data_IF_916834827923
#
_entry.id   IF_916834827923
#
_cell.length_a   1.000
_cell.length_b   1.000
_cell.length_c   1.000
_cell.angle_alpha   90.00
_cell.angle_beta   90.00
_cell.angle_gamma   90.00
#
_symmetry.space_group_name_H-M   'P 1'
#
loop_
_entity.id
_entity.type
_entity.pdbx_description
1 polymer ?
#
# COMPACT_ATOMS: atom_id res chain seq x y z
N UNK A 1 -12.14 -8.96 -33.88
CA UNK A 1 -12.38 -7.18 -32.80
C UNK A 1 -11.66 -6.14 -33.11
N UNK A 2 -11.07 -5.46 -32.72
CA UNK A 2 -10.16 -4.05 -32.26
C UNK A 2 -9.39 -4.62 -33.69
N UNK A 3 -7.98 -5.42 -33.27
CA UNK A 3 -6.91 -5.56 -33.96
C UNK A 3 -6.80 -6.29 -35.34
N UNK A 4 -7.98 -6.94 -35.32
CA UNK A 4 -8.24 -7.87 -36.78
C UNK A 4 -8.36 -6.17 -37.69
N UNK A 5 -9.48 -5.66 -37.35
CA UNK A 5 -9.77 -3.58 -38.56
C UNK A 5 -9.06 -3.22 -38.37
N UNK A 6 -7.83 -3.14 -37.34
CA UNK A 6 -6.81 -2.41 -37.91
C UNK A 6 -5.86 -3.17 -38.67
N UNK A 7 -5.63 -4.39 -38.36
CA UNK A 7 -4.67 -4.92 -39.83
C UNK A 7 -5.55 -4.77 -40.69
N UNK A 8 -6.57 -5.15 -40.96
CA UNK A 8 -7.28 -5.08 -42.22
C UNK A 8 -7.22 -3.83 -42.91
N UNK A 9 -7.35 -2.50 -42.38
CA UNK A 9 -6.87 -1.37 -42.93
C UNK A 9 -5.98 -1.13 -43.35
N UNK A 10 -4.59 -1.76 -42.41
CA UNK A 10 -3.18 -1.53 -43.06
C UNK A 10 -2.78 -2.56 -43.98
N UNK A 11 -3.55 -3.82 -43.94
CA UNK A 11 -3.07 -4.68 -45.50
C UNK A 11 -4.14 -4.68 -46.65
N UNK A 12 -5.11 -3.67 -46.65
CA UNK A 12 -6.19 -2.87 -47.50
C UNK A 12 -4.80 -1.73 -48.22
N UNK A 13 -4.36 -0.69 -47.24
CA UNK A 13 -3.83 0.49 -47.76
C UNK A 13 -4.64 1.31 -47.61
N UNK A 14 -5.35 1.30 -47.12
CA UNK A 14 -7.06 2.26 -46.19
C UNK A 14 -6.18 3.56 -46.13
N UNK A 15 -6.43 4.61 -46.79
CA UNK A 15 -6.42 5.89 -46.02
C UNK A 15 -7.57 6.77 -45.16
N UNK A 16 -7.19 6.87 -44.46
CA UNK A 16 -8.13 7.84 -43.62
C UNK A 16 -8.71 8.78 -44.01
N UNK A 17 -9.99 9.02 -44.12
CA UNK A 17 -10.61 10.40 -44.76
C UNK A 17 -10.01 11.58 -44.01
N UNK A 18 -10.24 12.68 -44.62
CA UNK A 18 -9.50 13.93 -44.33
C UNK A 18 -10.54 14.36 -42.97
N UNK A 19 -11.28 14.08 -42.29
CA UNK A 19 -12.29 14.05 -41.50
C UNK A 19 -11.59 13.44 -40.04
N UNK A 20 -11.41 12.08 -40.47
CA UNK A 20 -10.73 11.29 -39.58
C UNK A 20 -9.12 11.66 -39.38
N UNK A 21 -8.33 12.05 -40.15
CA UNK A 21 -7.38 12.42 -40.22
C UNK A 21 -6.99 13.60 -39.04
N UNK A 22 -7.69 14.93 -39.82
CA UNK A 22 -7.94 15.92 -38.68
C UNK A 22 -8.46 15.27 -37.23
N UNK A 23 -9.22 14.62 -36.74
CA UNK A 23 -9.84 14.08 -35.50
C UNK A 23 -8.77 13.25 -34.87
N UNK A 24 -7.84 12.66 -35.53
CA UNK A 24 -6.57 12.20 -34.82
C UNK A 24 -5.37 13.38 -34.59
N UNK A 25 -5.48 14.07 -36.03
CA UNK A 25 -4.14 15.34 -35.28
C UNK A 25 -4.88 16.10 -34.33
N UNK A 26 -5.89 16.56 -34.48
CA UNK A 26 -6.40 17.59 -33.10
C UNK A 26 -6.57 16.20 -31.62
N UNK A 27 -6.75 15.59 -31.97
CA UNK A 27 -6.45 14.13 -30.43
C UNK A 27 -4.80 14.13 -29.98
N UNK A 28 -3.76 14.58 -31.17
CA UNK A 28 -2.73 14.00 -30.89
C UNK A 28 -2.25 15.44 -30.66
N UNK A 29 -2.92 16.47 -31.03
CA UNK A 29 -2.17 18.40 -30.76
C UNK A 29 -2.93 18.23 -29.40
N UNK A 30 -4.07 17.43 -28.70
CA UNK A 30 -4.50 18.13 -27.73
C UNK A 30 -3.80 17.15 -26.60
N UNK A 31 -3.61 16.19 -26.56
CA UNK A 31 -2.29 14.84 -25.77
C UNK A 31 -1.41 15.86 -25.55
N UNK A 32 -0.35 16.25 -26.75
CA UNK A 32 0.74 17.28 -26.56
C UNK A 32 0.81 18.93 -25.96
N UNK A 33 -0.56 18.93 -26.24
CA UNK A 33 -0.48 20.42 -25.14
C UNK A 33 -1.44 19.94 -24.00
N UNK A 34 -1.57 18.98 -23.08
CA UNK A 34 -1.64 18.25 -22.14
C UNK A 34 -0.47 17.97 -21.10
N UNK A 35 -0.58 19.29 -20.02
CA UNK A 35 0.86 19.30 -19.70
C UNK A 35 0.76 18.06 -19.00
N UNK A 36 2.13 17.25 -18.75
CA UNK A 36 2.28 16.07 -18.34
C UNK A 36 2.13 16.33 -16.83
N UNK A 37 0.99 15.16 -15.92
CA UNK A 37 0.35 15.46 -15.03
C UNK A 37 1.85 15.58 -14.33
N UNK A 38 2.38 17.00 -13.38
CA UNK A 38 3.70 16.67 -12.21
C UNK A 38 2.78 15.97 -10.72
N UNK A 39 3.64 14.78 -10.23
CA UNK A 39 3.72 14.53 -8.92
C UNK A 39 3.26 15.56 -7.76
N UNK A 40 2.24 15.77 -6.81
CA UNK A 40 2.19 16.52 -6.13
C UNK A 40 2.45 15.79 -4.42
N UNK A 41 2.13 14.94 -4.34
CA UNK A 41 2.84 14.18 -3.16
C UNK A 41 3.15 12.52 -3.80
N UNK A 42 4.43 12.29 -3.23
CA UNK A 42 4.62 10.73 -4.28
C UNK A 42 4.15 10.14 -3.47
N UNK A 43 4.32 8.67 -3.73
CA UNK A 43 3.72 7.67 -3.33
C UNK A 43 4.50 7.78 -1.69
N UNK A 44 3.81 7.27 -0.69
CA UNK A 44 4.37 7.38 1.04
C UNK A 44 5.01 5.96 1.02
N UNK A 45 3.97 4.96 0.57
CA UNK A 45 4.73 4.02 1.17
C UNK A 45 5.89 3.28 0.40
N UNK A 46 6.49 2.48 0.41
CA UNK A 46 7.65 1.81 -0.22
C UNK A 46 7.46 0.32 -0.52
N UNK A 47 6.65 -0.60 0.50
CA UNK A 47 6.05 -1.68 0.60
C UNK A 47 5.67 -2.03 -0.64
N UNK A 48 5.74 -3.13 -1.30
CA UNK A 48 5.29 -3.74 -1.81
C UNK A 48 4.60 -5.20 -2.17
N UNK A 49 3.73 -5.42 -0.76
CA UNK A 49 3.85 -6.81 -0.12
C UNK A 49 2.24 -7.21 -0.83
N UNK A 50 2.20 -8.29 -0.65
CA UNK A 50 1.28 -9.40 -1.18
C UNK A 50 0.47 -10.09 -0.17
N UNK A 51 -0.74 -10.76 -0.63
CA UNK A 51 -1.34 -11.69 0.21
C UNK A 51 -1.25 -12.82 0.18
N UNK A 52 -0.27 -13.40 -0.74
CA UNK A 52 0.09 -14.81 -0.60
C UNK A 52 1.28 -15.19 -0.38
N UNK A 53 2.02 -15.34 -1.59
CA UNK A 53 3.87 -15.60 -1.56
C UNK A 53 4.16 -14.92 -2.39
N UNK A 54 5.81 -14.59 -2.41
CA UNK A 54 6.61 -14.52 -3.60
C UNK A 54 6.20 -15.85 -4.71
N UNK A 55 6.11 -15.40 -5.72
CA UNK A 55 6.57 -16.04 -6.83
C UNK A 55 7.80 -16.34 -7.47
N UNK A 56 8.26 -17.07 -8.08
CA UNK A 56 9.59 -17.05 -8.72
C UNK A 56 10.02 -17.71 -9.84
N UNK A 57 10.27 -17.78 -11.35
CA UNK A 57 10.50 -18.79 -11.78
C UNK A 57 12.18 -19.33 -11.80
N UNK A 58 11.99 -21.15 -11.87
CA UNK A 58 13.52 -21.46 -11.43
C UNK A 58 13.39 -22.71 -12.55
N UNK A 59 14.22 -22.90 -13.74
CA UNK A 59 14.11 -24.19 -14.10
C UNK A 59 12.62 -24.10 -15.45
N UNK A 60 12.12 -22.98 -15.25
CA UNK A 60 10.86 -22.93 -16.28
C UNK A 60 9.45 -23.51 -15.27
N UNK A 61 9.99 -23.85 -13.91
CA UNK A 61 8.74 -24.03 -13.37
C UNK A 61 8.71 -22.84 -12.27
N UNK A 62 7.29 -22.38 -11.76
CA UNK A 62 6.70 -21.43 -11.28
C UNK A 62 6.52 -22.13 -9.89
N UNK A 63 7.46 -21.49 -8.88
CA UNK A 63 7.52 -21.70 -7.63
C UNK A 63 7.60 -20.65 -6.60
N UNK A 64 6.88 -21.31 -5.56
CA UNK A 64 5.94 -20.29 -4.51
C UNK A 64 7.14 -20.17 -3.28
N UNK A 65 8.12 -19.19 -3.39
CA UNK A 65 8.63 -18.80 -1.89
C UNK A 65 7.88 -17.73 -0.98
N UNK A 66 7.87 -18.65 0.27
CA UNK A 66 7.31 -17.88 1.30
C UNK A 66 6.62 -16.57 1.39
N UNK A 67 6.33 -16.19 2.61
CA UNK A 67 4.48 -16.32 2.60
C UNK A 67 4.31 -15.25 3.32
N UNK A 68 3.58 -13.96 3.14
CA UNK A 68 3.26 -13.30 3.89
C UNK A 68 1.97 -13.86 4.59
N UNK A 69 1.83 -14.80 4.01
CA UNK A 69 0.62 -15.43 5.04
C UNK A 69 1.00 -17.07 5.98
N UNK A 70 2.17 -16.57 6.05
CA UNK A 70 3.03 -17.88 6.46
C UNK A 70 2.70 -18.53 8.09
N UNK A 71 1.04 -17.63 8.62
CA UNK A 71 0.70 -17.96 9.99
C UNK A 71 -0.59 -17.75 9.88
N UNK A 72 -0.93 -18.09 8.42
CA UNK A 72 -2.67 -18.16 8.08
C UNK A 72 -3.03 -19.32 7.94
N UNK A 73 -4.62 -19.80 8.44
CA UNK A 73 -4.89 -21.39 8.61
C UNK A 73 -4.36 -21.95 7.36
N UNK A 74 -4.29 -23.24 7.42
CA UNK A 74 -3.86 -24.28 6.51
C UNK A 74 -5.31 -24.71 5.99
N UNK A 75 -5.19 -24.95 4.37
CA UNK A 75 -6.40 -25.47 4.01
C UNK A 75 -5.72 -27.12 3.80
N UNK A 76 -6.43 -28.08 4.25
CA UNK A 76 -6.17 -29.53 4.17
C UNK A 76 -6.07 -30.13 2.84
N UNK A 77 -7.30 -29.46 2.28
CA UNK A 77 -8.09 -29.79 0.80
C UNK A 77 -7.16 -29.36 0.28
N UNK A 78 -6.88 -28.43 0.03
CA UNK A 78 -6.17 -27.60 -1.08
C UNK A 78 -4.46 -28.08 -1.03
N UNK A 79 -4.28 -28.35 0.37
CA UNK A 79 -2.61 -28.62 0.53
C UNK A 79 -1.65 -27.29 0.40
N UNK A 80 -2.90 -26.11 1.03
CA UNK A 80 -1.90 -25.00 0.77
C UNK A 80 -2.65 -23.89 1.99
N UNK A 81 -1.99 -22.79 2.22
CA UNK A 81 -2.07 -21.82 3.41
C UNK A 81 -3.32 -20.58 2.92
N UNK A 82 -4.29 -20.19 3.53
CA UNK A 82 -5.32 -19.44 3.21
C UNK A 82 -4.57 -18.05 3.01
N UNK A 83 -4.81 -17.08 2.43
CA UNK A 83 -4.33 -15.52 1.64
C UNK A 83 -4.75 -14.95 2.78
N UNK A 84 -3.55 -13.57 3.34
CA UNK A 84 -3.86 -13.00 4.63
C UNK A 84 -4.98 -12.08 4.02
N UNK A 85 -5.75 -12.21 3.12
CA UNK A 85 -6.32 -10.78 2.72
C UNK A 85 -6.24 -9.50 2.65
N UNK A 86 -7.02 -8.68 1.84
CA UNK A 86 -6.97 -7.37 1.22
C UNK A 86 -6.70 -6.22 2.20
N UNK A 87 -7.67 -6.62 3.07
CA UNK A 87 -8.04 -5.59 3.95
C UNK A 87 -6.72 -5.83 4.95
N UNK A 88 -6.40 -6.51 5.79
CA UNK A 88 -5.28 -7.07 6.59
C UNK A 88 -4.23 -6.45 5.87
N UNK A 89 -3.68 -7.01 4.70
CA UNK A 89 -2.54 -6.38 3.62
C UNK A 89 -2.43 -5.40 3.50
N UNK A 90 -3.45 -4.09 3.05
CA UNK A 90 -3.35 -2.61 3.20
C UNK A 90 -3.00 -2.35 4.30
N UNK A 91 -3.72 -2.93 5.80
CA UNK A 91 -3.42 -2.56 7.07
C UNK A 91 -2.17 -2.84 7.65
N UNK A 92 -1.94 -3.68 6.99
CA UNK A 92 -0.52 -3.69 7.60
C UNK A 92 0.98 -3.21 6.81
N UNK A 93 0.86 -2.84 5.50
CA UNK A 93 1.42 -2.15 5.01
C UNK A 93 1.38 -0.55 5.40
N UNK A 94 0.20 -0.26 6.00
CA UNK A 94 -0.27 1.40 6.37
C UNK A 94 0.93 1.08 7.92
N UNK A 95 0.67 0.23 8.49
CA UNK A 95 1.67 0.15 9.61
C UNK A 95 2.96 0.32 9.83
N UNK A 96 2.97 -0.64 8.51
CA UNK A 96 4.81 -0.48 8.19
C UNK A 96 5.16 0.78 8.08
N UNK A 97 4.55 1.46 7.23
CA UNK A 97 4.74 3.30 6.96
C UNK A 97 5.18 3.68 7.95
N UNK A 98 4.19 3.76 9.56
CA UNK A 98 3.95 4.28 10.31
C UNK A 98 5.48 3.48 11.25
N UNK A 99 5.61 2.42 11.34
CA UNK A 99 6.80 2.00 11.79
C UNK A 99 6.31 1.23 13.47
N UNK A 100 4.41 1.28 13.72
CA UNK A 100 3.66 1.66 15.22
C UNK A 100 2.96 0.67 14.75
N UNK A 101 2.15 0.02 16.21
CA UNK A 101 3.44 0.04 17.07
C UNK A 101 4.39 -0.72 17.52
N UNK A 102 5.42 -0.42 18.61
CA UNK A 102 6.34 -1.82 19.15
C UNK A 102 5.21 -2.64 19.98
N UNK A 103 4.16 -2.60 20.45
CA UNK A 103 3.07 -3.64 21.35
C UNK A 103 1.96 -2.96 20.77
N UNK A 104 0.72 -3.79 20.44
CA UNK A 104 -0.73 -3.71 20.55
C UNK A 104 -1.00 -3.26 21.63
N UNK A 105 -2.13 -3.68 22.20
CA UNK A 105 -3.19 -3.83 23.27
C UNK A 105 -4.05 -4.71 23.22
N UNK A 106 -4.16 -5.09 24.11
CA UNK A 106 -4.69 -6.83 24.82
C UNK A 106 -4.73 -8.11 23.92
N UNK A 107 -6.08 -8.68 23.53
CA UNK A 107 -6.41 -10.05 22.82
C UNK A 107 -7.77 -10.58 22.10
N UNK A 108 -7.36 -10.62 20.88
CA UNK A 108 -8.55 -10.95 20.41
C UNK A 108 -8.36 -12.48 19.61
N UNK A 109 -9.67 -12.92 19.88
CA UNK A 109 -10.01 -14.73 19.29
C UNK A 109 -11.60 -14.54 19.20
N UNK A 110 -11.70 -15.20 17.64
CA UNK A 110 -12.65 -15.42 17.07
C UNK A 110 -12.82 -16.85 15.88
N UNK A 111 -14.30 -16.93 15.27
CA UNK A 111 -13.62 -18.56 14.74
C UNK A 111 -14.56 -17.80 13.41
N UNK A 112 -13.87 -18.18 12.08
CA UNK A 112 -14.21 -17.46 10.78
C UNK A 112 -15.80 -17.75 10.57
N UNK A 113 -16.75 -16.76 9.99
CA UNK A 113 -17.78 -17.11 10.21
C UNK A 113 -18.55 -18.15 8.86
N UNK A 114 -17.81 -18.23 7.62
CA UNK A 114 -17.78 -19.29 6.48
C UNK A 114 -17.32 -20.13 6.69
N UNK A 115 -16.28 -20.06 6.76
CA UNK A 115 -15.18 -21.19 7.41
C UNK A 115 -14.45 -21.70 8.69
N UNK A 116 -15.78 -21.51 9.76
CA UNK A 116 -15.77 -22.42 10.66
C UNK A 116 -14.47 -23.94 11.23
N UNK A 117 -14.31 -24.48 9.70
CA UNK A 117 -13.40 -25.77 10.06
C UNK A 117 -11.76 -24.89 10.02
N UNK A 118 -11.45 -23.93 9.78
CA UNK A 118 -9.98 -23.45 10.47
C UNK A 118 -9.92 -22.71 11.74
N UNK A 119 -10.86 -23.20 12.59
CA UNK A 119 -10.78 -23.36 14.21
C UNK A 119 -10.93 -21.74 14.75
N UNK A 120 -10.42 -22.00 15.68
CA UNK A 120 -10.33 -20.68 16.25
C UNK A 120 -8.99 -19.62 16.09
N UNK A 121 -9.38 -18.61 15.51
CA UNK A 121 -8.06 -18.04 14.95
C UNK A 121 -7.72 -16.51 16.51
N UNK A 122 -6.52 -16.46 16.75
CA UNK A 122 -6.85 -15.38 18.12
C UNK A 122 -5.01 -14.98 17.44
N UNK A 123 -5.01 -13.56 18.31
CA UNK A 123 -4.10 -13.07 18.39
C UNK A 123 -3.78 -12.20 19.63
N UNK A 124 -2.68 -12.46 20.47
CA UNK A 124 -2.42 -11.41 21.60
C UNK A 124 -1.55 -10.16 21.71
N UNK A 125 -1.77 -9.67 20.79
CA UNK A 125 -1.31 -7.81 20.88
C UNK A 125 -0.21 -7.28 21.30
N UNK A 126 -0.73 -7.14 23.00
CA UNK A 126 -0.24 -7.10 24.24
C UNK A 126 1.50 -7.26 24.32
N UNK A 127 1.12 -9.07 24.28
CA UNK A 127 2.72 -10.09 23.95
C UNK A 127 3.27 -9.76 23.03
N UNK A 128 3.02 -9.11 21.52
CA UNK A 128 3.57 -9.27 20.62
C UNK A 128 4.87 -8.42 20.09
N UNK A 129 5.82 -7.93 19.74
CA UNK A 129 6.58 -6.92 19.85
C UNK A 129 6.67 -7.39 18.07
N UNK A 130 6.02 -5.68 17.20
CA UNK A 130 6.24 -6.08 16.17
C UNK A 130 7.84 -5.22 15.64
N UNK A 131 8.32 -6.50 15.23
CA UNK A 131 10.24 -6.20 15.04
C UNK A 131 10.27 -5.12 13.72
N UNK A 132 10.01 -4.07 13.89
CA UNK A 132 9.87 -3.22 12.19
C UNK A 132 11.04 -3.50 12.14
N UNK A 133 12.02 -3.35 12.63
CA UNK A 133 13.26 -2.85 11.64
C UNK A 133 13.72 -4.93 10.59
N UNK A 134 12.76 -5.76 11.26
CA UNK A 134 13.00 -7.08 10.70
C UNK A 134 12.04 -7.46 9.51
N UNK A 135 11.38 -6.40 9.15
CA UNK A 135 10.35 -5.76 7.70
C UNK A 135 10.50 -5.23 6.79
N UNK A 136 11.35 -6.50 5.93
CA UNK A 136 11.90 -5.37 4.66
C UNK A 136 10.50 -4.68 4.05
N UNK A 137 10.75 -3.92 2.70
CA UNK A 137 9.63 -3.65 2.04
C UNK A 137 9.08 -4.53 1.10
N UNK A 138 9.84 -5.68 0.80
CA UNK A 138 9.46 -6.65 0.06
C UNK A 138 9.90 -7.94 0.74
N UNK A 139 9.45 -9.64 0.29
CA UNK A 139 10.20 -10.88 0.26
C UNK A 139 10.87 -11.13 -0.69
N UNK A 140 12.11 -11.74 -0.65
CA UNK A 140 12.86 -11.98 -1.65
C UNK A 140 13.54 -13.16 -1.21
N UNK A 141 13.64 -14.01 -2.08
CA UNK A 141 14.63 -15.08 -1.79
C UNK A 141 15.78 -15.10 -0.94
N UNK A 142 16.52 -14.36 -0.78
CA UNK A 142 17.31 -13.59 0.42
C UNK A 142 16.81 -13.34 2.02
N UNK A 143 15.84 -13.23 2.11
CA UNK A 143 14.99 -12.58 3.06
C UNK A 143 14.98 -13.87 4.05
N UNK A 144 15.38 -13.23 5.34
CA UNK A 144 16.08 -14.13 6.54
C UNK A 144 14.07 -14.88 6.90
N UNK A 145 14.59 -15.87 7.74
CA UNK A 145 13.76 -16.63 8.96
C UNK A 145 12.74 -15.26 9.57
N UNK A 146 13.46 -14.73 10.13
CA UNK A 146 13.54 -14.20 10.97
C UNK A 146 12.24 -12.50 10.05
N UNK A 147 12.79 -12.18 8.78
CA UNK A 147 12.24 -11.24 8.42
C UNK A 147 10.96 -11.47 7.84
N UNK A 148 10.64 -12.50 7.56
CA UNK A 148 9.49 -13.29 7.16
C UNK A 148 8.42 -13.66 8.00
N UNK A 149 8.76 -14.14 9.18
CA UNK A 149 7.76 -14.26 10.52
C UNK A 149 7.99 -12.62 11.14
N UNK A 150 8.13 -12.00 10.97
CA UNK A 150 7.67 -10.98 11.16
C UNK A 150 6.77 -10.17 10.61
N UNK A 151 6.68 -10.13 8.96
CA UNK A 151 5.41 -9.66 8.58
C UNK A 151 4.65 -10.42 8.61
N UNK A 152 4.62 -12.13 8.52
CA UNK A 152 3.62 -12.87 8.62
C UNK A 152 3.10 -12.68 9.96
N UNK A 153 3.63 -11.98 10.92
CA UNK A 153 2.80 -11.67 12.24
C UNK A 153 2.04 -10.84 12.13
N UNK A 154 2.72 -9.66 11.80
CA UNK A 154 1.92 -8.10 11.31
C UNK A 154 0.23 -8.68 10.29
N UNK A 155 0.58 -9.43 9.54
CA UNK A 155 -0.19 -9.69 8.63
C UNK A 155 -1.44 -10.44 9.38
N UNK A 156 -1.23 -11.52 10.02
CA UNK A 156 -2.26 -12.22 10.32
C UNK A 156 -2.98 -11.56 11.65
N UNK A 157 -1.90 -10.68 12.38
CA UNK A 157 -2.63 -10.03 13.64
C UNK A 157 -3.48 -8.83 12.75
N UNK A 158 -3.28 -8.20 11.57
CA UNK A 158 -3.91 -7.67 11.46
C UNK A 158 -5.52 -8.14 11.02
N UNK A 159 -5.49 -9.40 9.95
CA UNK A 159 -6.18 -10.19 9.86
C UNK A 159 -7.30 -10.46 11.09
N UNK A 160 -6.72 -10.88 12.26
CA UNK A 160 -7.41 -11.26 13.70
C UNK A 160 -7.78 -10.04 14.19
N UNK A 161 -7.51 -9.30 13.79
CA UNK A 161 -7.99 -7.57 14.42
C UNK A 161 -9.14 -7.15 13.90
N UNK A 162 -9.64 -7.88 12.58
CA UNK A 162 -10.96 -7.47 11.86
C UNK A 162 -12.22 -8.56 11.17
N UNK A 163 -11.67 -9.67 11.98
CA UNK A 163 -12.17 -11.43 12.11
C UNK A 163 -12.07 -11.61 10.88
N UNK A 164 -10.69 -11.90 10.53
CA UNK A 164 -11.23 -11.99 8.77
C UNK A 164 -11.72 -13.55 8.64
N UNK A 165 -12.09 -13.37 7.67
CA UNK A 165 -13.27 -14.85 6.95
C UNK A 165 -12.02 -15.36 5.96
N UNK A 166 -11.27 -16.21 6.33
CA UNK A 166 -10.01 -16.71 5.60
C UNK A 166 -10.08 -18.11 4.85
N UNK A 167 -9.90 -17.64 3.67
CA UNK A 167 -9.85 -18.92 2.80
C UNK A 167 -8.72 -18.84 1.30
N UNK A 168 -8.56 -19.66 0.91
CA UNK A 168 -7.76 -19.91 -0.55
C UNK A 168 -8.02 -18.79 -1.44
N UNK A 169 -6.48 -18.42 -2.06
CA UNK A 169 -6.92 -18.02 -3.41
C UNK A 169 -7.98 -18.01 -4.82
N UNK A 170 -7.69 -19.48 -4.83
CA UNK A 170 -8.70 -19.97 -5.82
C UNK A 170 -10.44 -20.02 -5.77
N UNK A 171 -10.76 -19.70 -4.29
CA UNK A 171 -12.03 -19.51 -3.62
C UNK A 171 -12.27 -18.30 -3.62
N UNK A 172 -11.39 -17.00 -4.33
CA UNK A 172 -12.28 -15.52 -3.93
C UNK A 172 -11.20 -15.03 -3.11
N UNK A 173 -10.68 -16.16 -2.00
CA UNK A 173 -9.41 -15.14 -1.28
C UNK A 173 -10.36 -15.31 0.22
N UNK A 174 -9.44 -14.29 1.45
CA UNK A 174 -10.01 -14.37 2.30
C UNK A 174 -10.70 -12.80 2.27
N UNK A 175 -11.73 -12.36 3.18
CA UNK A 175 -12.50 -11.35 3.14
C UNK A 175 -12.55 -10.67 4.49
N UNK A 176 -12.58 -9.59 5.05
CA UNK A 176 -12.77 -8.75 5.85
C UNK A 176 -13.91 -7.84 5.44
N UNK A 177 -14.16 -6.95 6.32
CA UNK A 177 -15.54 -5.43 6.30
C UNK A 177 -13.80 -4.74 6.22
N UNK A 178 -13.70 -3.51 5.61
CA UNK A 178 -13.03 -1.82 5.54
C UNK A 178 -13.44 -1.49 6.59
N UNK A 179 -15.11 -1.38 6.91
CA UNK A 179 -15.35 0.03 8.17
C UNK A 179 -15.10 -1.11 9.44
N UNK A 180 -14.25 -2.19 9.81
CA UNK A 180 -14.29 -2.33 10.62
C UNK A 180 -12.41 -2.00 11.43
N UNK A 181 -11.63 -1.79 9.88
CA UNK A 181 -10.27 -1.24 10.51
C UNK A 181 -10.13 -0.14 11.40
N UNK A 182 -11.50 0.89 11.50
CA UNK A 182 -10.98 2.05 12.14
C UNK A 182 -10.78 1.35 14.01
N UNK A 183 -11.49 0.56 14.08
CA UNK A 183 -12.17 0.07 15.26
C UNK A 183 -10.76 -0.59 15.77
N UNK A 184 -10.30 -1.98 14.80
CA UNK A 184 -9.20 -2.25 15.26
C UNK A 184 -7.55 -1.70 15.45
N UNK A 185 -7.98 -0.68 14.26
CA UNK A 185 -6.30 0.08 14.69
C UNK A 185 -6.91 1.02 16.18
N UNK A 186 -7.64 1.25 16.28
CA UNK A 186 -7.64 2.04 17.97
C UNK A 186 -7.74 1.00 18.75
N UNK A 187 -8.27 -0.04 18.69
CA UNK A 187 -8.41 -0.87 19.90
C UNK A 187 -7.36 -1.93 20.39
N UNK A 188 -6.71 -2.41 19.41
CA UNK A 188 -5.54 -3.25 18.97
C UNK A 188 -4.21 -2.59 18.90
N UNK A 189 -4.31 -1.83 18.50
CA UNK A 189 -3.20 -1.29 17.51
C UNK A 189 -2.28 0.38 18.28
N UNK A 190 -3.42 0.93 19.17
CA UNK A 190 -3.10 2.27 19.53
C UNK A 190 -3.28 3.71 18.77
N UNK A 191 -3.85 3.31 17.82
CA UNK A 191 -3.75 4.42 16.86
C UNK A 191 -4.95 5.71 17.33
N UNK A 192 -4.74 6.72 17.01
CA UNK A 192 -6.03 7.94 17.05
C UNK A 192 -7.43 7.56 17.11
N UNK A 193 -8.15 8.25 17.90
CA UNK A 193 -9.75 7.50 18.03
C UNK A 193 -10.24 8.47 16.82
N UNK A 194 -9.33 8.98 16.31
CA UNK A 194 -10.15 10.15 15.14
C UNK A 194 -9.63 9.21 14.18
N UNK A 195 -8.96 7.83 13.59
CA UNK A 195 -9.09 7.13 12.72
C UNK A 195 -10.69 7.04 12.25
N UNK A 196 -11.47 7.22 11.59
CA UNK A 196 -13.24 6.79 10.85
C UNK A 196 -12.76 6.74 9.56
N UNK A 197 -13.82 5.35 9.35
CA UNK A 197 -14.39 4.90 7.65
C UNK A 197 -15.18 6.14 7.07
N UNK A 198 -15.31 6.10 6.04
CA UNK A 198 -16.07 6.98 4.94
C UNK A 198 -16.62 6.08 3.93
N UNK A 199 -17.86 6.58 3.47
CA UNK A 199 -18.14 6.20 2.13
C UNK A 199 -18.34 7.11 1.16
N UNK A 200 -17.85 7.05 -0.32
CA UNK A 200 -17.83 7.98 -0.67
C UNK A 200 -19.12 8.71 -1.34
N UNK A 201 -20.52 7.75 -1.22
CA UNK A 201 -21.69 8.11 -1.55
C UNK A 201 -22.02 9.33 -0.89
N UNK A 202 -21.35 9.47 0.48
CA UNK A 202 -21.70 10.57 1.10
C UNK A 202 -20.74 11.81 0.73
N UNK A 203 -20.62 11.79 -0.34
CA UNK A 203 -19.61 13.28 -0.58
C UNK A 203 -19.94 13.28 -2.13
N UNK A 204 -19.90 14.82 -2.47
CA UNK A 204 -19.80 15.07 -3.69
C UNK A 204 -18.42 14.60 -4.68
N UNK A 205 -18.03 14.35 -5.65
CA UNK A 205 -16.52 14.29 -6.43
C UNK A 205 -15.99 15.63 -5.78
N UNK A 206 -15.79 16.34 -5.78
CA UNK A 206 -14.88 17.54 -5.15
C UNK A 206 -14.46 17.53 -3.96
N UNK A 207 -15.25 17.35 -2.98
CA UNK A 207 -15.76 17.32 -1.85
C UNK A 207 -14.62 16.19 -1.31
N UNK A 208 -14.60 14.43 -1.67
CA UNK A 208 -13.95 13.57 -1.84
C UNK A 208 -12.70 13.58 -2.28
N UNK A 209 -12.18 13.96 -3.18
CA UNK A 209 -10.88 14.36 -3.95
C UNK A 209 -10.60 15.84 -2.63
N UNK A 210 -11.05 16.58 -2.17
CA UNK A 210 -10.26 17.30 -1.34
C UNK A 210 -9.95 16.79 0.35
N UNK A 211 -10.89 15.53 0.12
CA UNK A 211 -10.83 14.74 1.77
C UNK A 211 -9.63 13.78 1.38
N UNK A 212 -9.44 13.13 0.80
CA UNK A 212 -7.93 12.69 0.31
C UNK A 212 -6.73 13.21 0.08
N UNK A 213 -7.08 14.06 -0.35
CA UNK A 213 -5.79 15.40 -0.62
C UNK A 213 -5.17 15.96 0.84
N UNK A 214 -6.50 16.00 1.54
CA UNK A 214 -6.08 16.38 3.12
C UNK A 214 -4.92 15.45 3.94
N UNK A 215 -5.60 14.10 3.71
CA UNK A 215 -5.01 13.20 4.41
C UNK A 215 -3.77 13.47 3.79
N UNK A 216 -3.59 12.77 2.53
CA UNK A 216 -1.96 12.94 1.76
C UNK A 216 -1.06 13.93 1.98
N UNK A 217 -1.45 14.82 1.87
CA UNK A 217 -0.95 16.63 2.14
C UNK A 217 -0.48 16.33 3.47
N UNK A 218 -0.93 15.87 4.49
CA UNK A 218 -0.40 15.34 6.17
C UNK A 218 0.67 14.40 6.18
N UNK A 219 0.86 13.25 4.90
CA UNK A 219 1.43 12.17 4.88
C UNK A 219 0.88 11.20 5.57
N UNK A 220 -0.70 11.15 5.58
CA UNK A 220 -1.17 10.22 6.02
C UNK A 220 -1.65 9.29 5.05
N UNK A 221 -1.67 7.98 4.68
CA UNK A 221 -1.61 6.79 3.94
C UNK A 221 -3.07 6.40 4.65
N UNK A 222 -4.11 5.90 2.99
CA UNK A 222 -5.23 6.07 3.19
C UNK A 222 -5.86 4.55 2.78
N UNK A 223 -6.58 3.63 4.20
CA UNK A 223 -6.52 2.69 3.44
C UNK A 223 -8.03 3.00 2.70
N UNK A 224 -7.88 2.47 1.39
CA UNK A 224 -9.23 2.61 0.22
C UNK A 224 -9.59 0.99 -0.29
N UNK A 225 -11.04 1.31 -0.50
CA UNK A 225 -11.77 0.03 -1.00
C UNK A 225 -12.59 0.99 -2.37
N UNK A 226 -13.11 -0.44 -2.77
CA UNK A 226 -13.90 -0.74 -3.87
C UNK A 226 -14.31 -1.27 -4.15
N UNK A 227 -15.66 -1.77 -5.16
CA UNK A 227 -16.28 -2.94 -6.15
C UNK A 227 -16.18 -3.18 -7.30
N UNK A 228 -16.55 -3.83 -7.92
CA UNK A 228 -16.54 -4.76 -9.06
C UNK A 228 -16.69 -5.41 -9.75
N UNK A 229 -16.02 -6.43 -10.49
CA UNK A 229 -15.86 -7.76 -10.53
C UNK A 229 -15.45 -8.29 -9.28
N UNK A 230 -14.87 -7.36 -8.05
CA UNK A 230 -15.64 -8.31 -6.62
C UNK A 230 -14.73 -6.79 -5.79
N UNK A 231 -15.00 -7.12 -4.47
CA UNK A 231 -14.46 -6.21 -3.16
C UNK A 231 -12.70 -6.26 -3.41
N UNK A 232 -12.25 -5.39 -3.20
CA UNK A 232 -11.10 -5.06 -2.70
C UNK A 232 -10.58 -3.80 -1.78
N UNK A 233 -9.63 -4.58 -1.26
CA UNK A 233 -8.98 -3.01 -0.03
C UNK A 233 -7.92 -2.77 -0.15
N UNK A 234 -7.52 -1.61 -0.45
CA UNK A 234 -5.95 -1.24 -0.75
C UNK A 234 -5.44 0.46 -0.19
N UNK A 235 -4.30 0.59 -0.86
CA UNK A 235 -3.63 1.88 0.09
C UNK A 235 -3.88 3.07 -1.55
N UNK A 236 -4.00 3.95 -0.87
CA UNK A 236 -3.96 5.30 -1.59
C UNK A 236 -3.08 5.98 -0.71
N UNK A 237 -1.79 6.37 -1.55
CA UNK A 237 -0.73 7.08 -0.35
C UNK A 237 0.06 8.24 -2.08
N UNK A 238 -0.56 8.48 -2.78
CA UNK A 238 -0.39 9.71 -2.95
C UNK A 238 -1.11 10.23 -4.26
N UNK A 239 -0.33 11.65 -5.23
CA UNK A 239 -1.37 11.86 -5.87
C UNK A 239 -0.85 13.11 -6.92
N UNK A 240 -1.08 13.57 -8.02
CA UNK A 240 -0.90 14.36 -8.90
C UNK A 240 -1.91 15.31 -9.53
N UNK A 241 -1.34 16.28 -10.03
CA UNK A 241 -1.88 17.58 -10.47
C UNK A 241 -2.84 17.38 -11.59
N UNK A 242 -3.50 16.30 -11.68
CA UNK A 242 -4.38 15.93 -12.79
C UNK A 242 -5.50 15.25 -11.74
N UNK A 243 -5.24 15.03 -10.80
CA UNK A 243 -6.32 14.56 -9.71
C UNK A 243 -6.77 12.77 -9.68
N UNK A 244 -5.29 12.37 -10.38
CA UNK A 244 -5.39 10.92 -10.48
C UNK A 244 -4.08 10.68 -9.08
N UNK A 245 -4.43 9.65 -8.30
CA UNK A 245 -4.37 8.90 -7.24
C UNK A 245 -3.71 7.85 -6.87
N UNK A 246 -2.31 7.41 -6.41
CA UNK A 246 -1.73 6.18 -6.29
C UNK A 246 -1.96 5.51 -5.70
N UNK A 247 -2.23 4.42 -6.39
CA UNK A 247 -2.30 3.21 -5.41
C UNK A 247 -1.52 2.43 -5.35
N UNK A 248 -1.20 1.42 -3.77
CA UNK A 248 -0.71 0.30 -3.75
C UNK A 248 -1.26 -0.78 -3.72
N UNK A 249 -1.94 -1.76 -4.60
CA UNK A 249 -2.83 -2.81 -4.68
C UNK A 249 -2.65 -4.08 -3.77
N UNK A 250 -1.55 -4.33 -3.31
CA UNK A 250 -1.02 -5.25 -2.46
C UNK A 250 -0.99 -6.62 -3.11
N UNK A 251 -0.60 -6.30 -4.41
CA UNK A 251 -0.17 -7.56 -5.40
C UNK A 251 1.48 -7.59 -5.65
N UNK A 252 2.13 -7.78 -4.71
CA UNK A 252 4.04 -7.55 -5.14
C UNK A 252 3.97 -6.44 -5.73
N UNK A 253 3.96 -5.49 -5.96
CA UNK A 253 3.45 -3.75 -6.37
C UNK A 253 3.26 -3.90 -7.83
N UNK A 254 2.70 -5.04 -8.59
CA UNK A 254 2.27 -5.08 -9.62
C UNK A 254 1.09 -4.07 -9.84
N UNK A 255 1.33 -3.22 -11.15
CA UNK A 255 0.32 -2.65 -11.44
C UNK A 255 0.16 -1.07 -10.47
N UNK A 256 1.12 -1.18 -9.22
CA UNK A 256 0.80 0.29 -8.47
C UNK A 256 1.02 0.94 -9.41
N UNK A 257 0.25 2.64 -9.04
CA UNK A 257 0.21 3.65 -10.20
C UNK A 257 -0.40 4.63 -10.14
N UNK A 258 -0.66 5.58 -10.78
CA UNK A 258 -1.80 7.12 -10.74
C UNK A 258 -2.83 6.28 -11.87
N UNK A 259 -3.93 6.47 -10.41
CA UNK A 259 -5.71 6.07 -11.25
C UNK A 259 -6.30 7.41 -11.19
N UNK A 260 -7.58 7.47 -12.03
CA UNK A 260 -8.38 8.37 -11.66
C UNK A 260 -9.20 7.49 -11.08
N UNK A 261 -10.45 8.05 -9.83
CA UNK A 261 -11.25 7.85 -8.92
C UNK A 261 -12.66 7.16 -10.30
N UNK A 262 -12.59 7.44 -11.04
CA UNK A 262 -13.88 7.44 -11.97
C UNK A 262 -13.35 5.87 -12.79
N UNK A 263 -12.13 5.63 -12.76
CA UNK A 263 -11.53 3.93 -13.31
C UNK A 263 -10.55 3.78 -12.71
N UNK A 264 -10.59 2.68 -11.79
CA UNK A 264 -9.79 2.13 -10.57
C UNK A 264 -9.61 0.41 -11.70
N UNK A 265 -9.07 0.75 -12.67
CA UNK A 265 -9.40 -0.65 -13.35
C UNK A 265 -7.75 -1.10 -13.49
N UNK A 266 -7.09 -1.64 -12.36
CA UNK A 266 -5.46 -2.39 -12.53
C UNK A 266 -5.24 -3.38 -12.96
N UNK A 267 -6.32 -3.54 -14.26
CA UNK A 267 -6.11 -4.37 -15.00
C UNK A 267 -5.85 -6.17 -14.41
N UNK A 268 -5.15 -6.79 -14.45
CA UNK A 268 -4.95 -8.94 -14.10
C UNK A 268 -3.68 -8.76 -13.19
N UNK A 269 -3.33 -8.06 -12.20
CA UNK A 269 -1.96 -8.04 -11.43
C UNK A 269 -2.56 -8.99 -10.72
N UNK A 270 -3.87 -9.54 -9.63
CA UNK A 270 -4.08 -9.96 -8.78
C UNK A 270 -4.19 -11.36 -8.85
N UNK A 271 -4.37 -11.99 -7.52
CA UNK A 271 -4.74 -13.39 -7.59
C UNK A 271 -5.94 -13.47 -8.48
N UNK A 272 -5.84 -14.51 -9.14
CA UNK A 272 -7.40 -15.36 -9.89
C UNK A 272 -6.88 -14.35 -11.60
N UNK A 273 -5.83 -13.63 -11.81
CA UNK A 273 -5.74 -13.10 -13.12
C UNK A 273 -7.09 -12.25 -13.75
N UNK A 274 -8.16 -12.03 -13.34
CA UNK A 274 -9.23 -11.02 -13.69
C UNK A 274 -8.96 -9.82 -14.27
N UNK A 275 -9.45 -9.52 -15.10
CA UNK A 275 -9.63 -7.40 -15.43
C UNK A 275 -10.43 -7.47 -13.85
N UNK A 276 -9.39 -6.64 -13.22
CA UNK A 276 -10.54 -6.11 -11.98
C UNK A 276 -10.96 -4.77 -12.06
N UNK A 277 -12.02 -4.13 -11.88
CA UNK A 277 -12.61 -3.05 -11.59
C UNK A 277 -12.98 -3.11 -10.10
N UNK A 278 -12.49 -1.27 -9.44
CA UNK A 278 -12.75 -1.18 -8.07
C UNK A 278 -13.05 -0.16 -7.87
N UNK A 279 -14.31 0.57 -9.17
CA UNK A 279 -14.66 2.04 -9.51
C UNK A 279 -16.00 2.44 -8.88
N UNK A 280 -17.26 1.12 -8.17
CA UNK A 280 -17.83 1.61 -7.32
C UNK A 280 -17.73 1.10 -5.78
N UNK A 281 -18.65 1.90 -5.66
CA UNK A 281 -18.58 1.66 -3.68
C UNK A 281 -17.59 1.70 -3.15
N UNK A 282 -16.86 2.99 -3.57
CA UNK A 282 -15.63 3.59 -2.91
C UNK A 282 -15.84 3.90 -1.60
N UNK A 283 -14.56 3.11 -0.34
CA UNK A 283 -15.07 4.09 0.39
C UNK A 283 -12.90 4.14 0.88
N UNK A 284 -13.15 5.32 2.18
CA UNK A 284 -11.61 4.58 2.41
C UNK A 284 -11.84 5.28 4.40
N UNK A 285 -10.88 4.73 4.57
CA UNK A 285 -10.24 4.78 6.06
C UNK A 285 -9.08 6.18 6.01
N UNK A 286 -9.64 7.19 6.82
CA UNK A 286 -8.75 8.44 6.92
C UNK A 286 -8.41 8.06 8.16
N UNK A 287 -7.62 9.58 8.59
CA UNK A 287 -7.18 10.04 10.09
C UNK A 287 -5.66 8.40 10.92
N UNK A 288 -5.35 7.95 9.91
CA UNK A 288 -4.76 6.82 10.42
C UNK A 288 -3.40 7.30 10.44
N UNK A 289 -3.26 7.43 11.77
CA UNK A 289 -1.79 7.67 12.46
C UNK A 289 -1.56 7.79 14.01
N UNK A 290 -0.77 7.74 14.43
CA UNK A 290 -0.26 6.53 15.92
C UNK A 290 -1.10 7.63 17.14
N UNK A 291 -1.43 7.39 18.36
CA UNK A 291 -2.24 7.98 18.88
C UNK A 291 -1.57 8.72 20.19
N UNK A 292 -0.17 7.82 20.08
CA UNK A 292 0.88 8.88 20.65
C UNK A 292 1.87 9.56 19.93
N UNK A 293 1.78 11.21 20.15
CA UNK A 293 2.53 12.00 19.46
C UNK A 293 4.06 11.40 19.53
N UNK A 294 4.49 10.92 18.65
CA UNK A 294 5.81 10.84 18.44
C UNK A 294 6.45 12.07 18.02
N UNK A 295 6.33 12.67 18.83
CA UNK A 295 7.04 14.00 18.83
C UNK A 295 7.84 13.70 17.36
N UNK A 296 8.13 15.07 16.58
CA UNK A 296 8.94 14.66 15.56
C UNK A 296 10.28 14.85 15.86
N UNK A 297 11.48 14.66 15.30
CA UNK A 297 12.88 15.20 16.01
C UNK A 297 12.46 16.62 15.75
N UNK A 298 12.98 17.64 16.90
CA UNK A 298 13.33 18.79 16.40
C UNK A 298 14.59 19.18 16.28
N UNK A 299 14.83 20.56 15.64
CA UNK A 299 15.98 21.19 15.36
C UNK A 299 17.14 20.74 14.39
N UNK A 300 16.06 20.28 13.46
CA UNK A 300 17.18 19.62 11.95
C UNK A 300 17.70 20.29 11.30
N UNK A 301 19.21 20.17 11.69
CA UNK A 301 20.30 20.93 11.06
C UNK A 301 20.65 20.41 10.10
N UNK A 302 21.82 21.03 9.31
CA UNK A 302 22.87 20.41 8.49
C UNK A 302 24.49 20.49 8.27
N UNK A 303 25.22 20.49 8.16
CA UNK A 303 26.50 21.01 7.47
C UNK A 303 26.75 20.45 6.20
N UNK A 304 27.90 20.95 5.60
CA UNK A 304 28.29 20.81 4.03
C UNK A 304 29.71 20.06 4.51
N UNK A 305 30.11 19.26 3.65
CA UNK A 305 31.41 18.96 3.73
C UNK A 305 31.91 18.74 2.19
N UNK A 306 32.60 20.08 1.34
CA UNK A 306 32.61 20.17 -0.35
C UNK A 306 31.56 20.42 -0.40
N UNK A 307 30.98 19.72 -1.97
CA UNK A 307 29.65 20.50 -2.71
C UNK A 307 28.38 19.61 -2.48
N UNK A 308 28.86 18.61 -1.95
CA UNK A 308 27.73 17.56 -1.86
C UNK A 308 27.60 16.57 -1.16
N UNK A 309 28.44 16.50 -0.06
CA UNK A 309 28.43 15.69 1.04
C UNK A 309 27.84 16.76 2.49
N UNK A 310 26.26 16.04 3.05
CA UNK A 310 25.93 16.44 3.63
C UNK A 310 25.99 15.59 4.77
N UNK A 311 25.81 16.40 6.26
CA UNK A 311 25.39 15.94 7.48
C UNK A 311 24.37 16.48 8.27
N UNK A 312 23.05 15.35 8.39
CA UNK A 312 22.16 15.63 9.09
C UNK A 312 22.16 15.71 10.54
N UNK A 313 21.65 16.49 11.38
CA UNK A 313 21.87 16.62 12.93
C UNK A 313 20.72 17.09 13.01
N UNK A 314 19.90 16.12 14.31
CA UNK A 314 18.69 16.27 15.12
C UNK A 314 18.72 16.52 16.64
N UNK A 315 17.59 16.74 17.04
CA UNK A 315 17.69 16.18 18.67
C UNK A 315 17.16 15.04 18.70
N UNK A 316 17.52 14.28 19.71
CA UNK A 316 16.90 12.64 20.29
C UNK A 316 15.34 12.84 20.47
N UNK A 317 14.33 11.84 19.77
CA UNK A 317 13.46 11.90 20.50
C UNK A 317 13.26 11.11 21.81
N UNK A 318 12.50 10.82 22.59
CA UNK A 318 12.03 10.00 23.98
C UNK A 318 11.86 9.31 23.16
N UNK A 319 12.61 7.69 23.72
CA UNK A 319 12.14 6.02 23.79
C UNK A 319 12.26 6.21 22.00
N UNK A 320 12.55 7.13 20.76
CA UNK A 320 13.15 6.68 20.02
C UNK A 320 14.23 5.57 19.92
N UNK A 321 14.20 4.34 18.90
CA UNK A 321 14.93 3.43 18.64
C UNK A 321 16.38 3.67 17.55
N UNK A 322 15.36 4.20 16.31
CA UNK A 322 16.20 4.73 15.45
C UNK A 322 15.05 5.95 14.65
N UNK A 323 15.80 6.49 13.57
CA UNK A 323 15.09 7.49 12.49
C UNK A 323 15.10 7.06 11.15
N UNK A 324 14.48 7.39 10.87
CA UNK A 324 14.07 7.18 9.58
C UNK A 324 14.36 8.61 8.53
N UNK A 325 15.23 8.91 7.31
CA UNK A 325 15.33 9.89 6.98
C UNK A 325 14.81 10.49 5.65
N UNK A 326 14.14 11.07 5.20
CA UNK A 326 13.57 11.38 3.49
C UNK A 326 14.82 12.97 3.12
N UNK A 327 14.82 12.39 2.31
CA UNK A 327 15.22 13.51 1.18
C UNK A 327 14.25 13.54 -0.32
N UNK A 328 13.45 14.51 -0.20
CA UNK A 328 12.29 15.37 -1.61
C UNK A 328 11.36 13.99 -1.66
N UNK A 329 10.72 13.50 -0.21
CA UNK A 329 9.70 12.85 -0.32
C UNK A 329 10.03 11.06 -0.18
N UNK A 330 11.31 10.99 -0.38
CA UNK A 330 11.79 9.60 -0.29
C UNK A 330 12.35 9.01 0.79
N UNK A 331 12.68 7.84 1.50
CA UNK A 331 13.50 7.26 2.41
C UNK A 331 14.94 7.29 1.66
N UNK A 332 15.81 7.87 2.39
CA UNK A 332 17.59 7.31 2.00
C UNK A 332 18.00 6.76 2.88
N UNK A 333 17.31 6.66 3.86
CA UNK A 333 18.48 5.70 5.06
C UNK A 333 17.35 5.62 6.56
N UNK A 334 18.49 5.01 7.51
CA UNK A 334 17.89 4.94 8.88
C UNK A 334 19.22 5.21 9.51
N UNK A 335 18.88 5.79 10.67
CA UNK A 335 19.66 6.02 11.31
C UNK A 335 19.25 6.05 12.76
N UNK A 336 20.46 4.93 13.75
CA UNK A 336 20.17 4.93 14.98
C UNK A 336 20.65 5.74 16.01
N UNK A 337 21.29 6.59 15.66
CA UNK A 337 21.88 7.88 16.57
C UNK A 337 20.86 8.93 15.54
N UNK A 338 21.24 10.21 16.25
CA UNK A 338 20.56 11.68 15.71
C UNK A 338 21.14 12.49 14.54
N UNK A 339 22.31 11.36 13.75
CA UNK A 339 22.61 12.22 12.90
C UNK A 339 22.83 11.29 11.75
N UNK A 340 22.67 11.73 10.54
CA UNK A 340 22.80 10.85 9.21
C UNK A 340 23.77 11.71 7.84
N UNK A 341 24.68 10.96 7.42
CA UNK A 341 25.61 11.72 6.08
C UNK A 341 25.33 10.76 5.00
N UNK A 342 25.10 11.64 3.93
CA UNK A 342 24.73 10.99 2.47
C UNK A 342 25.61 12.17 1.20
N UNK A 343 26.13 11.78 -0.05
CA UNK A 343 26.49 12.56 -0.87
C UNK A 343 24.97 12.78 -1.43
N UNK A 344 24.88 14.06 -1.13
CA UNK A 344 22.77 14.49 -2.07
C UNK A 344 23.62 14.69 -4.00
N UNK A 345 22.43 14.85 -4.56
CA UNK A 345 22.80 14.88 -5.76
C UNK A 345 22.57 16.43 -6.10
N UNK A 346 22.92 17.16 -7.02
CA UNK A 346 23.15 18.29 -7.54
C UNK A 346 21.46 18.96 -7.21
N UNK A 347 21.23 20.38 -6.93
CA UNK A 347 20.23 20.85 -6.87
C UNK A 347 19.51 21.24 -5.52
N UNK A 348 18.53 21.70 -5.71
CA UNK A 348 17.80 22.02 -4.35
C UNK A 348 16.83 20.34 -3.81
N UNK A 349 17.80 20.31 -2.69
CA UNK A 349 16.72 19.17 -1.87
C UNK A 349 16.30 19.56 -0.26
N UNK A 350 15.27 18.98 -0.27
CA UNK A 350 14.34 19.26 0.60
C UNK A 350 14.45 17.88 1.90
N UNK A 351 14.95 18.03 2.91
CA UNK A 351 15.16 16.93 4.03
C UNK A 351 13.88 17.39 5.48
N UNK A 352 13.65 15.96 5.63
CA UNK A 352 12.75 15.45 6.81
C UNK A 352 13.37 14.49 7.73
N UNK A 353 13.22 14.37 9.32
CA UNK A 353 13.63 13.02 9.59
C UNK A 353 12.16 12.22 10.55
N UNK A 354 12.14 11.26 10.51
CA UNK A 354 10.80 10.66 11.41
C UNK A 354 11.49 9.68 12.43
N UNK A 355 10.76 9.40 13.02
CA UNK A 355 11.35 8.20 13.82
C UNK A 355 10.68 6.94 13.74
#
# INVERSE_FOLDING_TARGET
GYNEEIQYAIDSKMKASTETTKLWKDLIDSNTKAAKATTVVNALLQTTWDQNGYYYYSGGQLLIYELYNNLCPYDNNAGERTVTGCVATAMAQIMKYWSYPAYGVGSHSYTPTAHPEYGVQSANFAATNYAWNNMPNELTSSSTTAQKNAIATLMYHCGVSVDMDYDIGDNGGSGASTGDVPNALVNYFNYKSTVSYKSKAAYSNNNWINLLKTELNASRPIQYSGRGTGGHSFVCDGYNSSNQFHFNWGWSGNNDGFYSLTSLNPGSGGAGGSNYNFTNDQSAVIGIEPASNIAAPTNLSYTLSGTQNITLTWNAVSAASSYNVYRNGSLIGNASETTFSETAPYGSNSYYVRR
#
